data_IF_880459961219
#
_entry.id   IF_880459961219
#
_cell.length_a   1.000
_cell.length_b   1.000
_cell.length_c   1.000
_cell.angle_alpha   90.00
_cell.angle_beta   90.00
_cell.angle_gamma   90.00
#
_symmetry.space_group_name_H-M   'P 1'
#
loop_
_entity.id
_entity.type
_entity.pdbx_description
1 polymer ?
#
# COMPACT_ATOMS: atom_id res chain seq x y z
N UNK A 1 65.78 -32.99 41.89
CA UNK A 1 66.85 -32.63 41.23
C UNK A 1 66.06 -31.88 39.84
N UNK A 2 66.42 -30.28 38.94
CA UNK A 2 67.77 -30.42 38.33
C UNK A 2 68.15 -31.36 37.25
N UNK A 3 67.57 -31.07 35.75
CA UNK A 3 67.98 -30.09 35.57
C UNK A 3 67.51 -29.71 33.76
N UNK A 4 67.30 -28.43 33.17
CA UNK A 4 67.52 -28.11 31.92
C UNK A 4 66.87 -28.86 30.50
N UNK A 5 66.38 -28.37 29.53
CA UNK A 5 66.33 -27.11 28.65
C UNK A 5 65.30 -26.66 28.31
N UNK A 6 64.50 -26.14 26.69
CA UNK A 6 65.18 -25.67 25.77
C UNK A 6 64.45 -25.17 24.74
N UNK A 7 64.59 -23.36 24.76
CA UNK A 7 64.17 -22.38 23.83
C UNK A 7 62.38 -22.45 23.85
N UNK A 8 61.88 -21.51 23.35
CA UNK A 8 61.97 -20.60 22.30
C UNK A 8 61.86 -19.28 21.95
N UNK A 9 62.10 -18.11 21.47
CA UNK A 9 61.85 -16.96 21.70
C UNK A 9 61.12 -16.72 20.21
N UNK A 10 59.84 -15.76 19.86
CA UNK A 10 59.80 -15.49 18.84
C UNK A 10 59.15 -14.30 18.69
N UNK A 11 59.18 -13.49 18.15
CA UNK A 11 58.43 -11.72 18.36
C UNK A 11 58.30 -11.41 17.09
N UNK A 12 56.96 -12.15 16.82
CA UNK A 12 56.15 -11.37 15.41
C UNK A 12 55.89 -9.67 15.43
N UNK A 13 56.66 -9.10 14.60
CA UNK A 13 56.44 -7.81 14.22
C UNK A 13 54.97 -8.10 13.14
N UNK A 14 53.86 -7.75 13.68
CA UNK A 14 52.86 -7.80 12.45
C UNK A 14 52.57 -6.24 12.33
N UNK A 15 53.24 -5.75 11.01
CA UNK A 15 53.12 -4.76 10.22
C UNK A 15 51.69 -3.75 10.07
N UNK A 16 51.21 -2.87 10.55
CA UNK A 16 50.22 -1.68 10.44
C UNK A 16 50.59 -1.11 9.18
N UNK A 17 49.71 -2.28 7.83
CA UNK A 17 49.73 -1.67 6.43
C UNK A 17 48.10 -1.33 6.69
N UNK A 18 48.68 0.11 6.68
CA UNK A 18 47.81 1.77 6.63
C UNK A 18 46.78 1.71 4.88
N UNK A 19 45.89 0.79 4.72
CA UNK A 19 45.31 1.02 3.66
C UNK A 19 44.09 2.18 3.69
N UNK A 20 44.59 3.35 2.69
CA UNK A 20 43.70 4.31 2.80
C UNK A 20 42.12 3.99 2.02
N UNK A 21 41.55 3.43 2.68
CA UNK A 21 39.77 2.88 2.28
C UNK A 21 39.34 4.57 1.37
N UNK A 22 39.04 4.53 0.24
CA UNK A 22 38.32 5.26 -0.37
C UNK A 22 36.94 5.10 0.08
N UNK A 23 36.34 6.43 0.55
CA UNK A 23 35.05 6.41 0.35
C UNK A 23 34.53 7.26 -0.76
N UNK A 24 33.95 6.05 -1.34
CA UNK A 24 33.12 5.75 -2.68
C UNK A 24 31.66 6.53 -1.09
N UNK A 25 31.77 7.54 -1.06
CA UNK A 25 30.59 8.52 -1.39
C UNK A 25 28.98 8.31 -1.84
N UNK A 26 28.70 6.84 -2.06
CA UNK A 26 27.77 6.20 -2.22
C UNK A 26 26.55 7.44 -1.95
N UNK A 27 25.85 8.64 -2.74
CA UNK A 27 24.74 8.96 -2.33
C UNK A 27 23.32 8.56 -1.97
N UNK A 28 22.92 8.21 -0.94
CA UNK A 28 22.04 7.44 -0.51
C UNK A 28 21.03 8.59 -0.97
N UNK A 29 20.13 8.34 -1.79
CA UNK A 29 19.26 9.19 -2.09
C UNK A 29 18.18 8.32 -1.31
N UNK A 30 17.94 9.56 -0.74
CA UNK A 30 16.77 9.52 0.63
C UNK A 30 15.38 9.17 -0.29
N UNK A 31 14.67 7.84 -0.33
CA UNK A 31 13.53 8.12 -0.84
C UNK A 31 12.60 9.06 -0.10
N UNK A 32 12.20 9.87 -1.10
CA UNK A 32 11.37 11.00 -0.66
C UNK A 32 10.00 10.26 -0.10
N UNK A 33 10.07 10.09 1.00
CA UNK A 33 8.54 9.54 2.15
C UNK A 33 6.84 10.56 1.52
N UNK A 34 6.76 10.56 -0.04
CA UNK A 34 5.62 11.22 -0.28
C UNK A 34 4.32 10.64 0.42
N UNK A 35 3.94 11.26 1.15
CA UNK A 35 2.07 11.22 2.16
C UNK A 35 1.43 11.83 1.21
N UNK A 36 0.88 11.21 0.21
CA UNK A 36 -0.08 11.97 -0.88
C UNK A 36 -1.58 13.11 0.05
N UNK A 37 -1.62 14.01 -0.40
CA UNK A 37 -2.66 14.92 0.08
C UNK A 37 -3.82 14.66 -1.07
N UNK A 38 -5.27 15.03 -0.38
CA UNK A 38 -6.34 15.04 -1.12
C UNK A 38 -6.12 15.86 -2.46
N UNK A 39 -5.78 17.29 -2.39
CA UNK A 39 -5.08 17.73 -3.59
C UNK A 39 -4.40 16.66 -4.98
N UNK A 40 -3.51 16.18 -4.88
CA UNK A 40 -2.68 15.26 -5.38
C UNK A 40 -3.69 14.98 -6.42
N UNK A 41 -4.99 14.17 -6.18
CA UNK A 41 -5.68 13.54 -6.70
C UNK A 41 -6.99 14.59 -7.18
N UNK A 42 -6.86 15.90 -7.81
CA UNK A 42 -7.78 16.85 -8.66
C UNK A 42 -8.38 16.16 -9.45
N UNK A 43 -7.87 15.40 -10.55
CA UNK A 43 -7.70 14.50 -11.86
C UNK A 43 -8.39 12.94 -10.84
N UNK A 44 -9.47 12.58 -11.61
CA UNK A 44 -9.88 11.41 -11.13
C UNK A 44 -8.98 9.79 -11.35
N UNK A 45 -9.21 9.25 -10.44
CA UNK A 45 -8.05 7.78 -10.51
C UNK A 45 -9.13 6.96 -11.43
N UNK A 46 -8.67 6.21 -12.49
CA UNK A 46 -9.20 5.44 -13.51
C UNK A 46 -8.36 4.37 -13.84
N UNK A 47 -8.53 2.68 -13.58
CA UNK A 47 -8.10 1.74 -13.38
C UNK A 47 -9.02 1.44 -14.94
N UNK A 48 -7.85 1.30 -15.90
CA UNK A 48 -8.35 0.71 -17.55
C UNK A 48 -7.51 -0.78 -18.00
N UNK A 49 -8.46 -1.77 -18.38
CA UNK A 49 -7.81 -3.14 -19.11
C UNK A 49 -8.09 -2.80 -20.24
N UNK A 50 -6.41 -2.43 -20.99
CA UNK A 50 -6.90 -2.36 -22.50
C UNK A 50 -8.35 -1.58 -22.94
N UNK A 51 -7.82 -0.10 -22.16
CA UNK A 51 -9.42 0.79 -22.21
C UNK A 51 -10.36 0.82 -22.15
N UNK A 52 -10.68 -0.88 -21.53
CA UNK A 52 -12.25 -1.34 -20.27
C UNK A 52 -12.12 -0.58 -19.57
N UNK A 53 -13.23 -0.26 -18.80
CA UNK A 53 -12.73 1.29 -17.79
C UNK A 53 -13.31 -0.05 -16.50
N UNK A 54 -12.48 0.04 -15.35
CA UNK A 54 -12.76 -0.92 -14.41
C UNK A 54 -13.30 -0.25 -13.18
N UNK A 55 -13.21 1.14 -13.41
CA UNK A 55 -13.96 1.70 -11.85
C UNK A 55 -13.46 3.11 -12.23
N UNK A 56 -13.88 3.93 -11.40
CA UNK A 56 -13.62 5.79 -11.68
C UNK A 56 -13.29 5.91 -9.44
N UNK A 57 -12.16 6.33 -8.89
CA UNK A 57 -12.52 7.60 -7.99
C UNK A 57 -12.31 8.72 -8.21
N UNK A 58 -12.95 9.27 -7.78
CA UNK A 58 -12.88 11.15 -7.71
C UNK A 58 -12.82 11.90 -5.96
N UNK A 59 -11.77 12.83 -6.12
CA UNK A 59 -11.78 13.40 -4.83
C UNK A 59 -12.66 14.73 -5.20
N UNK A 60 -13.45 15.23 -3.99
CA UNK A 60 -14.75 16.38 -4.42
C UNK A 60 -14.44 17.06 -3.13
N UNK A 61 -14.63 18.37 -3.34
CA UNK A 61 -14.73 19.44 -1.91
C UNK A 61 -15.64 18.64 -0.93
N UNK A 62 -15.38 19.43 0.06
CA UNK A 62 -15.64 19.14 1.57
C UNK A 62 -15.46 17.33 2.09
N UNK A 63 -13.98 17.47 1.55
CA UNK A 63 -13.30 15.99 1.95
C UNK A 63 -14.24 14.81 1.26
N UNK A 64 -15.30 15.17 1.00
CA UNK A 64 -16.04 13.75 0.18
C UNK A 64 -15.59 12.98 -1.25
N UNK A 65 -15.83 11.74 -1.13
CA UNK A 65 -15.33 11.17 -2.34
C UNK A 65 -16.56 10.52 -3.26
N UNK A 66 -16.50 10.59 -4.42
CA UNK A 66 -17.04 9.73 -5.48
C UNK A 66 -16.54 8.94 -5.93
N UNK A 67 -17.38 7.22 -5.94
CA UNK A 67 -16.98 6.36 -6.61
C UNK A 67 -18.05 5.78 -7.51
N UNK A 68 -17.42 5.77 -8.48
CA UNK A 68 -18.26 4.65 -9.70
C UNK A 68 -17.49 3.32 -9.99
N UNK A 69 -18.71 2.38 -9.84
CA UNK A 69 -18.05 1.18 -10.30
C UNK A 69 -18.28 0.56 -11.79
N UNK A 70 -18.03 -0.51 -12.42
CA UNK A 70 -17.91 -0.98 -13.42
C UNK A 70 -19.63 -0.97 -14.23
N UNK A 71 -20.28 -1.59 -13.16
CA UNK A 71 -21.72 -1.72 -13.71
C UNK A 71 -22.48 -0.18 -13.14
N UNK A 72 -21.68 0.84 -13.53
CA UNK A 72 -22.38 2.12 -12.79
C UNK A 72 -22.89 2.97 -12.03
N UNK A 73 -22.56 1.82 -10.71
CA UNK A 73 -23.12 2.00 -9.58
C UNK A 73 -22.09 3.59 -8.77
N UNK A 74 -22.70 4.52 -8.26
CA UNK A 74 -22.47 5.37 -7.88
C UNK A 74 -21.95 4.85 -6.37
N UNK A 75 -21.06 4.84 -5.77
CA UNK A 75 -21.22 5.14 -4.39
C UNK A 75 -20.30 6.85 -3.91
N UNK A 76 -21.45 7.52 -3.12
CA UNK A 76 -21.00 8.68 -2.37
C UNK A 76 -20.32 8.36 -0.58
N UNK A 77 -19.18 8.53 -0.71
CA UNK A 77 -18.15 8.52 0.71
C UNK A 77 -17.88 10.09 1.26
N UNK A 78 -19.21 10.36 2.44
CA UNK A 78 -19.19 11.68 2.88
C UNK A 78 -18.97 11.24 4.80
N UNK A 79 -17.79 12.22 4.98
CA UNK A 79 -16.96 12.22 6.66
C UNK A 79 -18.43 12.57 7.22
N UNK A 80 -18.99 11.21 8.25
CA UNK A 80 -19.67 11.87 9.50
C UNK A 80 -19.47 12.22 10.52
N UNK A 81 -18.17 12.73 11.16
CA UNK A 81 -17.52 12.74 12.13
C UNK A 81 -16.06 12.52 11.74
N UNK A 82 -15.00 13.10 13.07
CA UNK A 82 -14.13 13.50 12.85
C UNK A 82 -13.05 12.17 12.75
N UNK A 83 -13.89 10.97 13.12
CA UNK A 83 -13.10 9.78 13.31
C UNK A 83 -13.92 8.30 12.07
N UNK A 84 -15.32 9.02 11.52
CA UNK A 84 -16.38 8.58 10.67
C UNK A 84 -16.34 8.98 9.28
N UNK A 85 -16.17 7.97 8.13
CA UNK A 85 -16.83 8.54 6.89
C UNK A 85 -18.01 7.24 6.58
N UNK A 86 -19.38 7.27 5.73
CA UNK A 86 -19.89 7.10 5.57
C UNK A 86 -20.21 6.77 3.76
N UNK A 87 -20.22 5.61 3.28
CA UNK A 87 -20.29 5.31 2.11
C UNK A 87 -21.92 4.70 1.40
N UNK A 88 -22.57 5.58 0.47
CA UNK A 88 -23.63 5.41 0.54
C UNK A 88 -23.87 5.39 -0.83
N UNK A 89 -25.07 4.42 -1.35
CA UNK A 89 -24.86 4.47 -2.64
C UNK A 89 -25.73 5.96 -3.18
N UNK A 90 -25.48 6.41 -4.04
CA UNK A 90 -25.86 7.62 -4.89
C UNK A 90 -27.52 7.80 -5.08
N UNK A 91 -28.27 6.72 -5.76
CA UNK A 91 -29.47 6.74 -6.40
C UNK A 91 -30.61 6.54 -4.90
N UNK A 92 -30.43 6.44 -4.17
CA UNK A 92 -31.55 6.02 -2.78
C UNK A 92 -31.08 6.10 -1.52
N UNK A 93 -29.60 6.79 -1.43
CA UNK A 93 -28.93 7.09 -0.05
C UNK A 93 -28.56 6.02 1.10
N UNK A 94 -28.73 4.44 0.68
CA UNK A 94 -28.89 3.21 0.91
C UNK A 94 -26.96 2.96 1.53
N UNK A 95 -26.98 2.57 3.04
CA UNK A 95 -26.09 3.15 3.55
C UNK A 95 -25.31 1.24 3.27
N UNK A 96 -24.16 1.17 2.61
CA UNK A 96 -23.68 0.10 2.27
C UNK A 96 -22.39 -0.19 3.58
N UNK A 97 -21.42 0.95 3.77
CA UNK A 97 -20.52 0.80 4.54
C UNK A 97 -20.21 2.35 6.03
N UNK A 98 -19.64 1.87 6.95
CA UNK A 98 -18.95 3.44 7.31
C UNK A 98 -17.71 2.83 7.77
N UNK A 99 -16.41 3.78 7.83
CA UNK A 99 -15.25 3.56 8.17
C UNK A 99 -15.11 3.85 9.52
N UNK A 100 -14.26 3.36 10.59
CA UNK A 100 -13.91 4.39 11.48
C UNK A 100 -12.26 4.19 11.63
N UNK A 101 -11.53 5.38 12.60
CA UNK A 101 -10.25 5.21 12.91
C UNK A 101 -10.04 4.69 14.06
N UNK A 102 -9.18 3.85 14.02
CA UNK A 102 -8.01 2.99 15.23
C UNK A 102 -6.34 3.57 15.11
N UNK A 103 -6.03 3.22 16.35
CA UNK A 103 -4.33 3.67 16.53
C UNK A 103 -3.78 3.52 15.65
N UNK A 104 -3.49 2.83 14.70
CA UNK A 104 -2.66 1.86 13.40
C UNK A 104 -3.24 1.55 12.20
N UNK A 105 -5.01 2.41 11.66
CA UNK A 105 -5.10 2.73 10.42
C UNK A 105 -6.67 2.63 10.57
N UNK A 106 -7.30 2.22 9.65
CA UNK A 106 -9.22 2.39 10.37
C UNK A 106 -9.80 0.82 10.30
N UNK A 107 -11.13 0.58 10.40
CA UNK A 107 -11.64 -0.53 10.09
C UNK A 107 -12.99 -0.19 8.92
N UNK A 108 -13.51 -1.23 8.31
CA UNK A 108 -14.70 -0.76 7.44
C UNK A 108 -15.48 -1.93 8.35
N UNK A 109 -16.77 -1.32 8.42
CA UNK A 109 -18.19 -2.13 8.68
C UNK A 109 -19.23 -1.66 7.75
N UNK A 110 -19.71 -3.09 7.82
CA UNK A 110 -20.97 -3.36 6.94
C UNK A 110 -22.42 -2.32 7.81
N UNK A 111 -23.46 -1.86 7.31
CA UNK A 111 -24.30 -1.03 7.60
C UNK A 111 -25.32 -1.84 8.75
N UNK A 112 -25.05 -2.73 9.20
CA UNK A 112 -25.62 -3.65 10.61
C UNK A 112 -24.69 -3.50 11.49
N UNK A 113 -23.20 -2.22 11.49
CA UNK A 113 -22.15 -2.23 12.73
C UNK A 113 -21.35 -3.20 12.62
N UNK A 114 -21.62 -4.56 11.76
CA UNK A 114 -20.07 -5.96 11.95
C UNK A 114 -19.03 -5.19 11.47
N UNK A 115 -18.12 -5.82 12.14
CA UNK A 115 -16.85 -5.83 11.08
C UNK A 115 -16.46 -6.25 10.18
N UNK A 116 -16.05 -5.68 8.80
CA UNK A 116 -15.50 -6.51 7.95
C UNK A 116 -13.97 -6.68 7.48
N UNK A 117 -13.76 -5.44 7.72
CA UNK A 117 -11.82 -5.59 7.40
C UNK A 117 -11.34 -4.47 8.46
N UNK A 118 -9.90 -5.02 8.68
CA UNK A 118 -9.16 -4.15 9.46
C UNK A 118 -8.23 -3.71 8.62
N UNK A 119 -7.42 -2.23 8.43
CA UNK A 119 -6.45 -2.19 7.29
C UNK A 119 -5.45 -1.33 8.60
N UNK A 120 -4.48 -2.05 8.55
CA UNK A 120 -3.06 -1.30 9.32
C UNK A 120 -2.08 -0.84 8.37
N UNK A 121 -1.82 0.55 8.47
CA UNK A 121 -1.00 1.31 7.36
C UNK A 121 0.44 1.56 7.78
N UNK A 122 1.26 1.22 7.56
CA UNK A 122 2.85 1.26 7.55
C UNK A 122 3.52 2.35 6.92
N UNK A 123 4.72 2.82 6.76
CA UNK A 123 5.84 3.24 5.89
C UNK A 123 5.14 3.30 4.66
N UNK A 124 5.54 1.96 4.03
CA UNK A 124 5.90 1.21 2.99
C UNK A 124 4.73 0.17 2.20
N UNK A 125 3.85 -0.14 3.17
CA UNK A 125 2.70 -1.20 3.22
C UNK A 125 1.39 -1.33 4.04
N UNK A 126 1.05 -1.85 3.69
CA UNK A 126 -0.53 -2.12 4.27
C UNK A 126 -0.84 -3.54 4.60
N UNK A 127 -1.72 -3.84 5.60
CA UNK A 127 -1.88 -5.22 6.21
C UNK A 127 -3.37 -5.21 6.11
N UNK A 128 -4.61 -5.95 5.71
CA UNK A 128 -6.07 -6.15 5.62
C UNK A 128 -5.93 -7.81 6.07
N UNK A 129 -6.71 -7.60 7.18
CA UNK A 129 -7.01 -8.65 8.05
C UNK A 129 -8.91 -8.35 8.03
N UNK A 130 -9.30 -10.00 7.37
CA UNK A 130 -10.73 -9.98 8.10
C UNK A 130 -10.89 -10.05 9.45
N UNK A 131 -11.76 -9.51 9.73
CA UNK A 131 -12.08 -9.47 11.46
C UNK A 131 -12.25 -11.11 11.65
N UNK A 132 -13.02 -11.69 11.36
CA UNK A 132 -12.94 -12.90 11.77
C UNK A 132 -12.10 -14.00 11.45
N UNK A 133 -10.69 -13.79 11.29
CA UNK A 133 -9.69 -14.25 11.11
C UNK A 133 -8.21 -13.88 11.76
N UNK A 134 -7.85 -14.36 12.47
CA UNK A 134 -5.89 -13.95 13.82
C UNK A 134 -4.79 -14.26 12.76
N UNK A 135 -4.93 -13.39 11.50
CA UNK A 135 -4.02 -13.83 10.71
C UNK A 135 -3.91 -12.54 9.46
N UNK A 136 -2.72 -11.80 9.37
CA UNK A 136 -2.49 -10.74 8.18
C UNK A 136 -3.34 -12.08 6.77
N UNK A 137 -4.61 -11.61 6.05
CA UNK A 137 -4.71 -12.07 5.07
C UNK A 137 -3.94 -11.51 3.59
N UNK A 138 -3.84 -10.29 3.63
CA UNK A 138 -2.96 -9.54 2.64
C UNK A 138 -2.04 -8.99 3.34
N UNK A 139 -1.30 -8.93 2.60
CA UNK A 139 0.09 -7.52 2.74
C UNK A 139 0.06 -7.39 1.22
N UNK A 140 0.50 -6.09 1.13
CA UNK A 140 0.58 -4.79 0.25
C UNK A 140 1.77 -4.10 0.58
N UNK A 141 2.87 -4.22 0.23
CA UNK A 141 4.15 -3.74 -0.07
C UNK A 141 4.87 -3.19 -1.36
N UNK A 142 5.35 -1.49 -0.95
CA UNK A 142 6.57 -1.35 -2.09
C UNK A 142 7.46 -1.57 -1.29
N UNK A 143 8.57 -1.70 -2.69
CA UNK A 143 9.74 -2.33 -2.67
C UNK A 143 10.64 -1.67 -4.35
N UNK A 144 11.68 -0.78 -3.26
CA UNK A 144 12.27 0.22 -4.41
C UNK A 144 10.89 0.39 -5.68
N UNK A 145 11.05 0.09 -6.61
CA UNK A 145 10.15 0.61 -7.74
C UNK A 145 8.78 -0.20 -8.11
N UNK A 146 8.58 -1.09 -7.21
CA UNK A 146 7.73 -2.52 -7.35
C UNK A 146 6.98 -2.59 -5.99
N UNK A 147 5.72 -2.98 -6.55
CA UNK A 147 4.26 -2.61 -5.49
C UNK A 147 4.27 -3.93 -5.39
N UNK A 148 4.36 -4.98 -4.19
CA UNK A 148 4.01 -6.04 -4.66
C UNK A 148 2.08 -7.00 -3.63
N UNK A 149 2.03 -7.89 -4.03
CA UNK A 149 0.61 -7.60 -3.02
C UNK A 149 0.88 -9.39 -3.05
N UNK A 150 0.23 -9.71 -1.57
CA UNK A 150 0.34 -11.13 -1.20
C UNK A 150 -0.04 -11.61 -0.48
N UNK A 151 -0.92 -12.60 -0.59
CA UNK A 151 -1.99 -13.66 0.23
C UNK A 151 -1.10 -14.58 1.07
N UNK A 152 -1.08 -14.83 2.22
CA UNK A 152 -0.14 -15.81 3.36
C UNK A 152 0.99 -16.44 2.25
N UNK A 153 2.18 -15.01 1.83
CA UNK A 153 3.29 -14.93 1.23
C UNK A 153 3.04 -15.41 -0.08
N UNK A 154 2.12 -15.82 -0.50
CA UNK A 154 1.86 -16.32 -2.41
C UNK A 154 1.72 -14.60 -3.10
N UNK A 155 2.24 -14.55 -4.18
CA UNK A 155 2.37 -13.01 -4.64
C UNK A 155 0.94 -13.33 -5.57
N UNK A 156 -0.15 -12.53 -4.94
CA UNK A 156 -1.42 -12.00 -6.12
C UNK A 156 -1.19 -11.57 -6.90
N UNK A 157 -0.38 -11.04 -7.18
CA UNK A 157 0.06 -9.73 -8.48
C UNK A 157 0.89 -8.74 -8.00
N UNK A 158 1.14 -7.92 -8.82
CA UNK A 158 2.61 -6.50 -8.41
C UNK A 158 2.29 -5.35 -9.61
N UNK A 159 2.34 -4.47 -9.10
CA UNK A 159 2.62 -3.13 -10.10
C UNK A 159 4.11 -2.01 -9.78
N UNK A 160 4.43 -2.16 -11.08
CA UNK A 160 5.21 -1.25 -11.50
C UNK A 160 5.02 0.33 -12.05
N UNK A 161 5.68 1.20 -11.82
CA UNK A 161 5.54 2.71 -12.53
C UNK A 161 6.75 2.89 -13.71
N UNK A 162 6.14 3.00 -14.98
CA UNK A 162 6.48 2.93 -16.27
C UNK A 162 5.75 4.73 -16.73
N UNK A 163 6.60 5.61 -17.41
CA UNK A 163 6.10 7.24 -18.07
C UNK A 163 5.05 7.24 -17.55
N UNK A 164 4.80 7.70 -16.16
CA UNK A 164 3.73 7.95 -15.54
C UNK A 164 2.45 7.05 -16.02
N UNK A 165 2.62 6.26 -15.93
CA UNK A 165 1.07 5.04 -15.28
C UNK A 165 1.80 3.85 -14.58
N UNK A 166 1.41 3.95 -13.26
CA UNK A 166 1.24 2.06 -12.58
C UNK A 166 0.25 1.20 -13.27
N UNK A 167 1.39 0.18 -13.94
CA UNK A 167 0.91 -0.47 -14.55
C UNK A 167 1.05 -1.77 -13.89
N UNK A 168 -0.15 -2.79 -14.10
CA UNK A 168 -0.39 -4.02 -12.63
C UNK A 168 -0.40 -5.04 -13.55
N UNK A 169 0.48 -6.35 -12.93
CA UNK A 169 0.28 -7.14 -13.36
C UNK A 169 0.42 -8.52 -12.47
N UNK A 170 0.12 -10.00 -13.57
CA UNK A 170 -0.12 -11.13 -12.51
C UNK A 170 0.41 -12.50 -13.30
N UNK A 171 1.36 -13.29 -12.98
CA UNK A 171 2.60 -14.10 -13.46
C UNK A 171 3.18 -13.65 -15.01
N UNK A 172 3.24 -12.21 -15.26
CA UNK A 172 4.32 -12.09 -16.17
C UNK A 172 2.82 -10.68 -17.24
N UNK A 173 1.65 -11.45 -17.03
CA UNK A 173 0.71 -10.83 -17.97
C UNK A 173 0.01 -9.37 -17.23
N UNK A 174 -0.12 -8.24 -18.29
CA UNK A 174 -0.78 -7.17 -17.81
C UNK A 174 -1.89 -7.45 -17.11
N UNK A 175 -2.51 -6.68 -16.30
CA UNK A 175 -4.16 -6.70 -16.24
C UNK A 175 -4.68 -5.22 -16.46
N UNK A 176 -4.45 -4.43 -15.63
CA UNK A 176 -4.49 -2.86 -15.80
C UNK A 176 -3.40 -1.69 -15.86
N UNK A 177 -3.49 -0.72 -15.94
CA UNK A 177 -2.89 0.10 -15.78
C UNK A 177 -3.53 1.62 -15.08
N UNK A 178 -3.30 2.68 -14.21
CA UNK A 178 -4.00 4.01 -13.71
C UNK A 178 -2.80 4.79 -14.26
N UNK A 179 -3.06 5.81 -14.54
CA UNK A 179 -2.36 7.22 -15.03
C UNK A 179 -1.75 7.97 -13.34
N UNK A 180 -0.69 7.99 -13.66
CA UNK A 180 -0.55 8.23 -11.74
C UNK A 180 1.40 8.09 -12.00
N UNK A 181 1.95 9.47 -12.06
CA UNK A 181 3.51 9.49 -11.48
C UNK A 181 3.66 8.95 -10.44
N UNK A 182 3.57 8.47 -9.37
CA UNK A 182 3.98 8.22 -7.82
C UNK A 182 3.53 6.79 -7.80
N UNK A 183 4.07 5.76 -7.05
CA UNK A 183 3.68 4.42 -6.91
C UNK A 183 3.30 4.47 -5.76
N UNK A 184 2.22 4.06 -5.25
CA UNK A 184 1.23 4.16 -3.96
C UNK A 184 0.92 2.63 -3.20
N UNK A 185 1.37 2.70 -2.09
CA UNK A 185 1.08 1.30 -1.31
C UNK A 185 -1.08 0.83 -1.62
N UNK A 186 -1.72 1.95 -1.90
CA UNK A 186 -3.09 1.88 -1.56
C UNK A 186 -3.63 1.17 -3.09
N UNK A 187 -2.79 1.19 -4.08
CA UNK A 187 -2.89 0.72 -5.61
C UNK A 187 -3.03 -0.51 -5.60
N UNK A 188 -2.03 -1.30 -4.62
CA UNK A 188 -2.57 -2.56 -4.18
C UNK A 188 -4.02 -3.27 -3.83
N UNK A 189 -4.41 -2.44 -3.14
CA UNK A 189 -5.95 -3.34 -3.07
C UNK A 189 -6.66 -3.50 -4.28
N UNK A 190 -6.76 -2.79 -5.41
CA UNK A 190 -7.27 -3.32 -6.52
C UNK A 190 -6.60 -4.70 -7.22
N UNK A 191 -5.72 -5.48 -6.86
CA UNK A 191 -5.19 -6.59 -7.29
C UNK A 191 -5.73 -7.90 -6.33
N UNK A 192 -6.52 -7.36 -5.37
CA UNK A 192 -7.24 -8.26 -4.00
C UNK A 192 -8.55 -8.73 -4.74
N UNK A 193 -8.60 -9.66 -5.44
CA UNK A 193 -9.49 -10.11 -6.38
C UNK A 193 -11.06 -11.10 -5.36
N UNK A 194 -10.00 -11.61 -4.09
CA UNK A 194 -11.12 -11.67 -3.03
C UNK A 194 -12.07 -11.04 -2.31
N UNK A 195 -11.76 -9.67 -2.80
CA UNK A 195 -12.34 -8.91 -1.26
C UNK A 195 -13.73 -8.05 -2.52
N UNK A 196 -14.87 -8.20 -2.29
CA UNK A 196 -16.07 -7.24 -2.62
C UNK A 196 -15.86 -6.40 -3.26
N UNK A 197 -16.38 -5.82 -4.81
CA UNK A 197 -16.05 -4.64 -5.57
C UNK A 197 -16.04 -3.44 -4.73
N UNK A 198 -17.55 -3.34 -4.36
CA UNK A 198 -17.58 -2.11 -3.66
C UNK A 198 -16.91 -2.37 -2.30
N UNK A 199 -16.64 -3.03 -1.79
CA UNK A 199 -15.41 -3.07 -0.53
C UNK A 199 -14.16 -2.74 -0.67
N UNK A 200 -13.67 -2.88 -2.03
CA UNK A 200 -12.09 -3.31 -2.38
C UNK A 200 -12.07 -1.78 -2.84
N UNK A 201 -13.08 -1.01 -3.59
CA UNK A 201 -12.87 0.53 -3.63
C UNK A 201 -13.37 1.50 -2.95
N UNK A 202 -13.94 0.61 -1.66
CA UNK A 202 -13.78 1.61 -0.39
C UNK A 202 -12.86 1.88 0.28
N UNK A 203 -11.87 0.63 0.42
CA UNK A 203 -10.89 0.48 0.97
C UNK A 203 -9.39 1.34 0.51
N UNK A 204 -9.93 1.32 -1.20
CA UNK A 204 -8.65 1.99 -1.98
C UNK A 204 -8.83 3.30 -2.01
N UNK A 205 -10.41 3.57 -1.65
CA UNK A 205 -10.05 5.76 -1.65
C UNK A 205 -10.44 5.83 -0.37
N UNK A 206 -10.77 4.96 0.75
CA UNK A 206 -10.11 5.43 2.53
C UNK A 206 -8.67 5.38 2.22
N UNK A 207 -8.23 4.64 1.74
CA UNK A 207 -6.57 4.37 2.23
C UNK A 207 -6.06 5.67 1.16
N UNK A 208 -6.46 6.17 -0.12
CA UNK A 208 -5.84 7.23 -0.34
C UNK A 208 -6.39 8.56 0.36
N UNK A 209 -7.39 8.94 0.56
CA UNK A 209 -8.14 9.92 1.44
C UNK A 209 -7.22 10.23 2.40
N UNK A 210 -6.57 9.40 2.98
CA UNK A 210 -5.46 9.30 4.56
C UNK A 210 -3.99 9.36 4.07
N UNK A 211 -3.65 9.23 3.10
CA UNK A 211 -2.15 10.02 2.31
C UNK A 211 -1.30 8.43 2.43
N UNK A 212 -1.62 7.22 1.72
CA UNK A 212 -1.22 6.50 1.19
C UNK A 212 -1.31 5.57 0.11
#
# INVERSE_FOLDING_TARGET
>A
MRYIFLFFVVSIMVSCSNSKQKDSKKTEEKAVKYTPKIKDFEKPIIPKADSAFLGQIQFLKNDAISIVLPDSTVIIAKQSNTTTRKYQIAKDSFLIFSTKNYAKGYKIFSNDNRALWAVKMGSESIEITQENFDRNLFEIRVQKDELLVRHKNIELGKATLKENKVVFTKKGKKLFEIDSDVLLPAYGILLIEEIGIEERYALFAETLARGY
#
